data_IF_737140315864
#
_entry.id   IF_737140315864
#
_cell.length_a   1.000
_cell.length_b   1.000
_cell.length_c   1.000
_cell.angle_alpha   90.00
_cell.angle_beta   90.00
_cell.angle_gamma   90.00
#
_symmetry.space_group_name_H-M   'P 1'
#
loop_
_entity.id
_entity.type
_entity.pdbx_description
1 polymer ?
#
# COMPACT_ATOMS: atom_id res chain seq x y z
N UNK A 1 14.82 -41.90 -15.53
CA UNK A 1 13.72 -41.05 -16.66
C UNK A 1 12.52 -41.93 -17.05
N UNK A 2 11.37 -41.52 -16.31
CA UNK A 2 10.56 -42.20 -17.04
C UNK A 2 9.19 -41.14 -16.76
N UNK A 3 9.02 -40.96 -18.01
CA UNK A 3 7.49 -39.75 -18.37
C UNK A 3 5.96 -40.55 -18.16
N UNK A 4 5.26 -40.70 -17.37
CA UNK A 4 3.41 -41.73 -17.47
C UNK A 4 2.95 -40.36 -17.88
N UNK A 5 2.42 -40.63 -18.83
CA UNK A 5 1.28 -39.71 -19.19
C UNK A 5 0.16 -40.37 -19.35
N UNK A 6 -0.56 -39.72 -18.49
CA UNK A 6 -2.19 -39.87 -18.27
C UNK A 6 -2.98 -38.52 -19.01
N UNK A 7 -4.35 -39.06 -19.36
CA UNK A 7 -5.55 -38.53 -19.96
C UNK A 7 -6.24 -37.05 -19.36
N UNK A 8 -6.44 -36.56 -20.39
CA UNK A 8 -7.06 -35.45 -20.20
C UNK A 8 -8.30 -35.21 -19.34
N UNK A 9 -8.00 -34.15 -18.23
CA UNK A 9 -9.89 -33.96 -18.22
C UNK A 9 -9.98 -33.33 -16.75
N UNK A 10 -10.20 -32.17 -16.68
CA UNK A 10 -10.62 -30.92 -16.04
C UNK A 10 -9.08 -30.14 -15.92
N UNK A 11 -9.18 -28.90 -15.76
CA UNK A 11 -7.55 -27.96 -15.75
C UNK A 11 -7.05 -28.59 -14.54
N UNK A 12 -6.51 -29.61 -14.45
CA UNK A 12 -5.43 -29.80 -13.44
C UNK A 12 -4.66 -28.89 -13.44
N UNK A 13 -4.07 -28.36 -11.57
CA UNK A 13 -3.16 -27.27 -11.27
C UNK A 13 -2.08 -28.68 -11.30
N UNK A 14 -1.38 -28.52 -11.91
CA UNK A 14 0.10 -29.33 -12.58
C UNK A 14 0.63 -29.03 -11.02
N UNK A 15 0.77 -29.77 -9.58
CA UNK A 15 1.28 -29.83 -8.57
C UNK A 15 2.80 -30.53 -8.87
N UNK A 16 4.11 -29.84 -8.81
CA UNK A 16 5.91 -30.53 -8.69
C UNK A 16 5.67 -31.49 -7.83
N UNK A 17 6.47 -32.53 -7.45
CA UNK A 17 6.52 -33.54 -5.89
C UNK A 17 8.63 -33.12 -6.18
N UNK A 18 8.99 -32.87 -4.76
CA UNK A 18 10.32 -33.25 -4.89
C UNK A 18 10.66 -34.22 -3.92
N UNK A 19 11.22 -35.20 -4.13
CA UNK A 19 11.66 -36.70 -2.88
C UNK A 19 12.07 -36.59 -2.05
N UNK A 20 11.83 -36.34 -0.51
CA UNK A 20 12.43 -36.30 0.49
C UNK A 20 12.98 -37.67 1.38
N UNK A 21 13.67 -38.16 1.36
CA UNK A 21 13.64 -39.58 1.64
C UNK A 21 12.84 -40.18 0.89
N UNK A 22 11.88 -41.01 1.98
CA UNK A 22 10.82 -41.59 1.05
C UNK A 22 9.57 -41.21 0.80
N UNK A 23 9.67 -40.15 1.34
CA UNK A 23 7.95 -39.26 0.55
C UNK A 23 8.48 -38.42 -0.29
N UNK A 24 7.33 -38.12 -0.96
CA UNK A 24 7.51 -36.68 -1.89
C UNK A 24 6.82 -36.26 -1.78
N UNK A 25 7.00 -34.72 -1.30
CA UNK A 25 6.82 -33.69 -0.77
C UNK A 25 6.23 -32.94 -2.42
N UNK A 26 5.01 -31.85 -2.47
CA UNK A 26 4.81 -30.96 -3.19
C UNK A 26 5.45 -29.74 -2.94
N UNK A 27 6.15 -29.41 -4.41
CA UNK A 27 6.63 -28.37 -4.40
C UNK A 27 5.28 -26.78 -4.25
N UNK A 28 4.91 -26.08 -3.23
CA UNK A 28 4.24 -25.31 -2.71
C UNK A 28 5.01 -24.00 -2.33
N UNK A 29 5.32 -23.16 -3.79
CA UNK A 29 5.86 -21.81 -4.26
C UNK A 29 4.60 -20.74 -3.81
N UNK A 30 4.89 -20.16 -3.26
CA UNK A 30 3.88 -18.71 -2.85
C UNK A 30 4.12 -17.97 -4.47
N UNK A 31 3.64 -17.24 -5.42
CA UNK A 31 3.98 -16.43 -6.06
C UNK A 31 4.37 -15.18 -5.57
N UNK A 32 5.30 -14.62 -6.44
CA UNK A 32 6.07 -13.74 -6.11
C UNK A 32 5.36 -13.10 -5.66
N UNK A 33 5.64 -11.89 -4.92
CA UNK A 33 4.61 -10.50 -4.26
C UNK A 33 5.80 -10.11 -4.79
N UNK A 34 5.29 -8.85 -5.08
CA UNK A 34 5.82 -7.53 -5.52
C UNK A 34 6.56 -6.70 -3.45
N UNK A 35 7.25 -7.08 -3.50
CA UNK A 35 8.12 -6.38 -2.03
C UNK A 35 8.52 -5.20 -2.18
N UNK A 36 7.06 -4.39 -2.14
CA UNK A 36 7.12 -2.72 -2.22
C UNK A 36 6.94 -3.08 -0.76
N UNK A 37 7.75 -2.04 -0.07
CA UNK A 37 7.16 -1.02 1.60
C UNK A 37 6.39 -0.58 0.84
N UNK A 38 5.21 -0.32 1.75
CA UNK A 38 4.27 0.65 1.95
C UNK A 38 4.75 1.84 2.55
N UNK A 39 4.26 3.29 2.25
CA UNK A 39 4.86 4.40 2.24
C UNK A 39 4.41 4.63 4.15
N UNK A 40 4.51 5.70 4.04
CA UNK A 40 3.73 6.48 5.73
C UNK A 40 2.37 6.30 5.45
N UNK A 41 1.20 6.14 4.77
CA UNK A 41 0.17 6.04 4.36
C UNK A 41 -0.20 4.59 4.24
N UNK A 42 0.60 3.90 3.69
CA UNK A 42 -0.03 2.73 3.55
C UNK A 42 0.52 1.89 4.62
N UNK A 43 1.34 2.90 5.49
CA UNK A 43 1.82 1.88 6.85
C UNK A 43 0.69 2.07 8.07
N UNK A 44 -0.04 3.54 7.85
CA UNK A 44 -0.81 4.06 8.91
C UNK A 44 -2.46 3.03 8.42
N UNK A 45 -2.89 2.78 6.95
CA UNK A 45 -3.49 2.11 6.93
C UNK A 45 -3.42 0.82 7.31
N UNK A 46 -2.40 0.15 7.20
CA UNK A 46 -2.25 -1.22 7.87
C UNK A 46 -2.35 -1.14 9.16
N UNK A 47 -1.95 -0.64 9.71
CA UNK A 47 -2.13 -0.35 11.55
C UNK A 47 -3.43 -0.22 11.64
N UNK A 48 -4.07 0.27 11.04
CA UNK A 48 -6.31 1.26 11.33
C UNK A 48 -6.29 -0.40 10.92
N UNK A 49 -6.79 -1.11 10.06
CA UNK A 49 -6.89 -2.08 9.30
C UNK A 49 -6.71 -3.73 10.30
N UNK A 50 -5.87 -3.67 11.16
CA UNK A 50 -5.12 -4.26 12.02
C UNK A 50 -5.99 -4.09 13.09
N UNK A 51 -6.35 -2.70 13.43
CA UNK A 51 -6.76 -2.47 15.01
C UNK A 51 -8.49 -2.24 15.07
N UNK A 52 -8.81 -1.63 13.71
CA UNK A 52 -10.11 -1.18 14.43
C UNK A 52 -11.10 -2.57 13.09
N UNK A 53 -10.03 -2.56 11.89
CA UNK A 53 -10.77 -3.83 11.09
C UNK A 53 -10.15 -4.93 10.72
N UNK A 54 -9.84 -5.96 11.65
CA UNK A 54 -9.18 -7.24 11.66
C UNK A 54 -10.03 -8.05 10.22
N UNK A 55 -11.16 -8.16 10.24
CA UNK A 55 -11.69 -8.86 9.27
C UNK A 55 -11.09 -8.54 8.12
N UNK A 56 -11.08 -7.23 7.84
CA UNK A 56 -11.17 -6.62 6.22
C UNK A 56 -9.02 -7.40 6.12
N UNK A 57 -8.28 -6.69 7.09
CA UNK A 57 -7.19 -7.24 7.43
C UNK A 57 -7.13 -8.22 7.26
N UNK A 58 -7.91 -9.62 7.56
CA UNK A 58 -7.36 -11.14 7.17
C UNK A 58 -8.04 -11.44 5.91
N UNK A 59 -9.45 -10.64 5.55
CA UNK A 59 -9.92 -11.25 3.99
C UNK A 59 -8.77 -11.09 3.11
N UNK A 60 -7.87 -9.74 2.86
CA UNK A 60 -6.79 -9.23 2.10
C UNK A 60 -5.57 -9.74 2.53
N UNK A 61 -5.20 -10.98 3.68
CA UNK A 61 -4.18 -11.52 3.78
C UNK A 61 -4.46 -12.75 2.83
N UNK A 62 -5.39 -12.84 2.86
CA UNK A 62 -6.15 -14.37 2.69
C UNK A 62 -6.21 -14.45 1.08
N UNK A 63 -6.55 -13.31 0.47
CA UNK A 63 -6.64 -12.99 -0.56
C UNK A 63 -5.37 -12.95 -1.73
N UNK A 64 -4.02 -12.51 -0.87
CA UNK A 64 -2.81 -11.94 -1.25
C UNK A 64 -3.34 -10.80 -2.04
N UNK A 65 -3.84 -10.27 -1.26
CA UNK A 65 -3.99 -8.35 -2.23
C UNK A 65 -3.46 -7.26 -0.86
N UNK A 66 -3.39 -7.71 -0.08
CA UNK A 66 -3.12 -6.81 0.97
C UNK A 66 -2.04 -5.80 0.34
N UNK A 67 -0.69 -6.25 0.19
CA UNK A 67 0.11 -5.34 0.21
C UNK A 67 -0.55 -3.97 -1.44
N UNK A 68 -0.82 -4.84 -2.03
CA UNK A 68 -1.40 -4.21 -3.49
C UNK A 68 -2.97 -3.06 -3.22
N UNK A 69 -3.64 -3.15 -1.97
CA UNK A 69 -4.37 -2.04 -1.40
C UNK A 69 -3.80 -1.12 -0.93
N UNK A 70 -2.38 -1.46 0.26
CA UNK A 70 -1.30 -0.75 0.80
C UNK A 70 -0.58 0.50 -0.39
N UNK A 71 -0.49 -0.43 -1.50
CA UNK A 71 0.18 0.72 -2.71
C UNK A 71 -0.57 1.20 -3.46
N UNK A 72 -1.74 0.82 -3.54
CA UNK A 72 -2.93 1.78 -4.13
C UNK A 72 -3.14 2.82 -3.47
N UNK A 73 -3.03 2.86 -2.09
CA UNK A 73 -3.49 3.74 -0.85
C UNK A 73 -2.31 4.57 -0.80
N UNK A 74 -1.29 4.53 -1.13
CA UNK A 74 -0.25 4.86 -0.96
C UNK A 74 -0.14 6.40 -1.97
N UNK A 75 -0.42 5.59 -3.34
CA UNK A 75 -0.25 6.03 -4.69
C UNK A 75 -1.31 7.43 -4.53
N UNK A 76 -2.76 7.14 -3.97
CA UNK A 76 -4.02 7.76 -4.06
C UNK A 76 -3.49 9.11 -3.04
N UNK A 77 -2.78 8.83 -1.87
CA UNK A 77 -2.47 9.73 -1.24
C UNK A 77 -1.26 10.71 -1.38
N UNK A 78 -0.45 10.14 -1.98
CA UNK A 78 0.48 11.02 -2.71
C UNK A 78 0.08 12.06 -3.88
N UNK A 79 -1.00 11.32 -5.00
CA UNK A 79 -1.91 12.04 -5.61
C UNK A 79 -2.19 13.39 -5.28
N UNK A 80 -3.46 13.42 -4.06
CA UNK A 80 -4.32 13.89 -3.40
C UNK A 80 -3.47 15.27 -2.81
N UNK A 81 -2.30 14.59 -2.16
CA UNK A 81 -1.72 15.27 -1.48
C UNK A 81 -0.96 16.80 -1.95
N UNK A 82 -0.20 16.15 -3.54
CA UNK A 82 0.45 16.99 -4.38
C UNK A 82 -1.00 17.76 -4.82
N UNK A 83 -2.03 17.97 -5.00
CA UNK A 83 -2.97 18.37 -5.20
C UNK A 83 -3.23 19.53 -4.24
N UNK A 84 -3.88 18.91 -2.74
CA UNK A 84 -4.00 19.68 -2.10
C UNK A 84 -2.90 20.90 -1.35
N UNK A 85 -1.72 20.54 -2.00
CA UNK A 85 -0.75 21.42 -1.37
C UNK A 85 -0.63 22.74 -2.24
N UNK A 86 -0.82 22.32 -4.05
CA UNK A 86 -1.07 23.49 -4.97
C UNK A 86 -2.34 24.37 -4.47
N UNK A 87 -3.16 23.84 -3.95
CA UNK A 87 -4.57 24.55 -3.54
C UNK A 87 -4.27 25.05 -2.33
N UNK A 88 -3.99 24.68 -1.70
CA UNK A 88 -3.79 25.60 -0.20
C UNK A 88 -2.60 26.18 -0.35
N UNK A 89 -1.39 26.23 -0.55
CA UNK A 89 -0.37 27.35 -1.69
C UNK A 89 -0.85 28.46 -1.90
N UNK A 90 -2.34 28.64 -2.91
CA UNK A 90 -2.26 29.45 -3.79
C UNK A 90 -3.33 30.20 -3.04
N UNK A 91 -3.95 29.99 -2.09
CA UNK A 91 -5.24 29.94 -1.17
C UNK A 91 -4.37 30.42 -0.34
N UNK A 92 -3.61 30.53 0.58
CA UNK A 92 -2.65 30.92 2.20
C UNK A 92 -1.43 32.37 1.20
N UNK A 93 -1.55 32.74 -0.12
CA UNK A 93 -0.73 33.66 -0.67
C UNK A 93 0.87 33.14 -0.35
N UNK A 94 1.42 31.58 -0.28
CA UNK A 94 2.69 31.26 -0.18
C UNK A 94 3.60 31.79 -1.09
N UNK A 95 4.34 32.53 -1.35
CA UNK A 95 4.96 33.00 -2.48
C UNK A 95 6.43 33.12 -2.08
N UNK A 96 7.29 33.05 -3.01
CA UNK A 96 8.93 32.65 -2.96
C UNK A 96 9.43 34.26 -2.34
N UNK A 97 8.55 35.53 -2.77
CA UNK A 97 8.55 36.38 -1.83
C UNK A 97 8.76 36.57 0.00
N UNK A 98 7.59 35.59 0.23
CA UNK A 98 7.25 35.79 2.01
C UNK A 98 8.21 34.86 2.02
N UNK A 99 8.82 33.44 1.57
CA UNK A 99 10.12 33.05 1.84
C UNK A 99 11.18 33.83 2.19
N UNK A 100 11.35 35.20 1.63
CA UNK A 100 12.96 35.74 1.54
C UNK A 100 12.71 36.77 2.86
N UNK A 101 11.40 37.43 3.23
CA UNK A 101 10.91 38.43 3.83
C UNK A 101 10.82 37.60 5.39
N UNK A 102 10.35 36.63 5.55
CA UNK A 102 9.79 36.10 6.76
C UNK A 102 10.18 34.53 6.57
N UNK A 103 11.53 34.06 6.79
CA UNK A 103 11.83 32.53 6.70
C UNK A 103 10.72 31.89 7.44
N UNK A 104 10.81 32.12 8.49
CA UNK A 104 9.86 31.71 10.37
C UNK A 104 8.94 31.16 9.65
N UNK A 105 7.89 32.46 9.48
CA UNK A 105 6.47 32.59 9.50
C UNK A 105 5.96 31.87 8.31
N UNK A 106 7.12 31.45 7.11
CA UNK A 106 6.62 30.91 5.43
C UNK A 106 6.92 29.64 6.07
N UNK A 107 7.68 28.63 6.84
CA UNK A 107 7.64 27.86 7.64
C UNK A 107 6.78 27.15 8.21
N UNK A 108 6.27 28.15 8.93
CA UNK A 108 4.83 28.19 10.01
C UNK A 108 3.53 27.75 8.99
N UNK A 109 3.49 28.81 8.51
CA UNK A 109 2.59 28.27 7.17
C UNK A 109 2.31 27.10 6.48
N UNK A 110 3.50 26.59 6.10
CA UNK A 110 3.73 25.51 5.28
C UNK A 110 3.52 24.00 6.14
N UNK A 111 3.90 24.58 7.14
CA UNK A 111 3.82 23.54 8.26
C UNK A 111 1.96 23.11 8.80
N UNK A 112 1.72 24.13 9.05
CA UNK A 112 0.14 24.57 8.61
C UNK A 112 -1.00 23.69 7.88
N UNK A 113 -0.15 23.70 6.37
CA UNK A 113 -0.84 23.22 5.25
C UNK A 113 -0.79 21.74 5.42
N UNK A 114 0.78 21.59 5.76
CA UNK A 114 1.02 19.89 5.60
C UNK A 114 0.24 19.27 6.56
N UNK A 115 0.03 20.07 8.12
CA UNK A 115 -1.14 18.76 9.02
C UNK A 115 -2.40 19.10 8.49
N UNK A 116 -2.88 20.19 7.72
CA UNK A 116 -4.37 20.00 7.58
C UNK A 116 -4.70 19.21 6.01
N UNK A 117 -4.11 18.65 5.44
CA UNK A 117 -3.81 17.82 4.21
C UNK A 117 -3.32 16.78 4.93
N UNK A 118 -2.45 16.55 6.16
CA UNK A 118 -2.79 15.29 6.58
C UNK A 118 -3.81 14.93 7.71
N UNK A 119 -4.59 15.67 8.19
CA UNK A 119 -6.09 15.39 8.57
C UNK A 119 -6.94 14.63 7.60
N UNK A 120 -6.82 15.30 6.05
CA UNK A 120 -7.72 15.32 5.42
C UNK A 120 -7.77 13.92 5.00
N UNK A 121 -6.36 13.59 4.52
CA UNK A 121 -5.88 12.42 3.88
C UNK A 121 -6.25 11.03 5.31
N UNK A 122 -6.47 11.04 6.22
CA UNK A 122 -6.44 10.23 7.34
C UNK A 122 -7.83 10.32 7.31
N UNK A 123 -8.59 10.77 7.30
CA UNK A 123 -10.04 10.52 7.22
C UNK A 123 -10.62 10.49 5.96
N UNK A 124 -10.17 10.74 4.37
CA UNK A 124 -10.71 10.04 3.47
C UNK A 124 -9.81 8.55 3.36
N UNK A 125 -8.74 8.31 3.65
CA UNK A 125 -8.42 7.19 2.53
C UNK A 125 -7.88 6.14 3.74
N UNK A 126 -7.77 6.83 5.33
CA UNK A 126 -6.74 5.38 6.13
C UNK A 126 -8.39 5.01 7.14
N UNK A 127 -8.87 5.95 7.60
CA UNK A 127 -10.04 5.98 8.55
C UNK A 127 -11.36 5.30 8.23
N UNK A 128 -11.71 4.99 6.78
CA UNK A 128 -12.59 4.82 5.42
C UNK A 128 -12.90 3.39 6.12
#
# INVERSE_FOLDING_TARGET
MCIMKMKKGADHMKIEYRQHGDVLLPNLTLKPENEVQPGKYGLMRRQFLKEHRNYLFQEYLMDQSLNQHLMEIEQTAQKRKTQLMNQLKTKDGITEQLKKEDPILWGQKMYQIEREIDEILKTELIYR
#
